data_IF_473956237817
#
_entry.id   IF_473956237817
#
_cell.length_a   1.000
_cell.length_b   1.000
_cell.length_c   1.000
_cell.angle_alpha   90.00
_cell.angle_beta   90.00
_cell.angle_gamma   90.00
#
_symmetry.space_group_name_H-M   'P 1'
#
loop_
_entity.id
_entity.type
_entity.pdbx_description
1 polymer ?
#
# COMPACT_ATOMS: atom_id res chain seq x y z
N UNK A 1 -22.89 66.29 -4.84
CA UNK A 1 -22.26 65.26 -5.82
C UNK A 1 -20.65 65.27 -5.45
N UNK A 2 -20.71 64.09 -4.48
CA UNK A 2 -19.62 63.66 -4.23
C UNK A 2 -19.95 62.10 -3.24
N UNK A 3 -20.93 61.38 -3.79
CA UNK A 3 -20.78 59.50 -3.13
C UNK A 3 -19.89 58.62 -3.48
N UNK A 4 -19.90 57.96 -3.02
CA UNK A 4 -19.22 56.86 -3.14
C UNK A 4 -17.24 56.42 -2.98
N UNK A 5 -16.49 56.68 -2.12
CA UNK A 5 -15.03 55.97 -1.40
C UNK A 5 -15.87 55.29 -0.40
N UNK A 6 -16.67 54.38 -0.86
CA UNK A 6 -16.63 52.73 -0.18
C UNK A 6 -15.20 52.15 -0.23
N UNK A 7 -14.92 52.56 1.19
CA UNK A 7 -13.72 51.54 1.49
C UNK A 7 -14.36 49.59 1.13
N UNK A 8 -13.82 49.41 0.10
CA UNK A 8 -13.63 47.77 0.00
C UNK A 8 -12.53 47.09 0.97
N UNK A 9 -13.35 46.98 2.28
CA UNK A 9 -13.06 46.28 3.03
C UNK A 9 -13.10 45.03 2.85
N UNK A 10 -12.28 44.28 2.28
CA UNK A 10 -12.39 42.78 2.10
C UNK A 10 -12.34 42.12 3.33
N UNK A 11 -13.69 42.25 4.09
CA UNK A 11 -13.60 41.33 5.49
C UNK A 11 -13.90 40.22 5.05
N UNK A 12 -13.03 38.85 5.35
CA UNK A 12 -13.96 37.83 5.30
C UNK A 12 -12.35 36.92 4.97
N UNK A 13 -10.97 36.82 6.03
CA UNK A 13 -10.39 36.35 5.66
C UNK A 13 -10.69 35.01 6.25
N UNK A 14 -11.39 33.68 4.90
CA UNK A 14 -11.81 32.62 5.58
C UNK A 14 -10.81 31.75 5.52
N UNK A 15 -9.39 31.53 5.08
CA UNK A 15 -8.09 30.65 5.91
C UNK A 15 -8.24 30.04 7.16
N UNK A 16 -8.95 30.63 8.05
CA UNK A 16 -9.36 29.76 9.26
C UNK A 16 -10.57 28.22 8.90
N UNK A 17 -11.21 28.18 8.05
CA UNK A 17 -12.15 26.97 7.76
C UNK A 17 -10.78 26.04 6.79
N UNK A 18 -9.40 26.55 6.30
CA UNK A 18 -8.37 25.50 5.73
C UNK A 18 -7.85 24.82 7.11
N UNK A 19 -7.51 25.94 7.81
CA UNK A 19 -7.29 25.24 9.09
C UNK A 19 -8.01 24.78 9.73
N UNK A 20 -9.26 24.43 9.98
CA UNK A 20 -10.24 23.89 10.66
C UNK A 20 -10.26 22.58 10.03
N UNK A 21 -10.39 22.39 8.55
CA UNK A 21 -10.22 21.16 7.95
C UNK A 21 -9.43 20.56 8.51
N UNK A 22 -7.69 21.16 8.21
CA UNK A 22 -6.42 20.11 8.36
C UNK A 22 -6.68 20.03 10.39
N UNK A 23 -6.79 20.61 10.81
CA UNK A 23 -6.92 20.20 11.90
C UNK A 23 -8.28 18.88 12.55
N UNK A 24 -9.37 19.00 11.92
CA UNK A 24 -10.50 17.96 11.84
C UNK A 24 -9.47 16.68 10.60
N UNK A 25 -9.10 16.70 9.95
CA UNK A 25 -8.69 15.34 8.91
C UNK A 25 -7.48 15.10 10.37
N UNK A 26 -6.65 15.51 10.54
CA UNK A 26 -5.72 15.17 11.76
C UNK A 26 -6.18 14.27 12.83
N UNK A 27 -7.28 14.90 13.48
CA UNK A 27 -7.97 14.23 14.64
C UNK A 27 -8.96 12.96 14.25
N UNK A 28 -9.45 13.25 12.73
CA UNK A 28 -9.96 11.90 12.26
C UNK A 28 -8.69 10.71 12.37
N UNK A 29 -7.68 10.76 11.75
CA UNK A 29 -6.88 10.38 11.40
C UNK A 29 -5.90 9.99 12.69
N UNK A 30 -5.83 10.33 13.82
CA UNK A 30 -5.51 9.96 14.80
C UNK A 30 -6.55 9.32 15.51
N UNK A 31 -7.85 9.42 15.36
CA UNK A 31 -8.77 8.74 16.00
C UNK A 31 -9.53 7.20 15.31
N UNK A 32 -9.22 7.31 14.16
CA UNK A 32 -9.48 6.33 12.91
C UNK A 32 -8.93 5.00 13.68
N UNK A 33 -7.47 4.90 13.88
CA UNK A 33 -6.85 3.70 14.55
C UNK A 33 -7.35 3.23 15.99
N UNK A 34 -8.14 4.34 16.87
CA UNK A 34 -8.30 3.48 17.91
C UNK A 34 -10.06 3.07 18.11
N UNK A 35 -10.23 3.63 17.16
CA UNK A 35 -11.94 3.46 17.03
C UNK A 35 -11.90 1.81 15.94
N UNK A 36 -11.10 1.72 15.42
CA UNK A 36 -10.57 0.59 14.82
C UNK A 36 -10.61 -0.77 15.61
N UNK A 37 -10.18 -0.94 16.68
CA UNK A 37 -9.89 -1.95 17.44
C UNK A 37 -11.47 -2.43 17.67
N UNK A 38 -12.65 -1.76 18.02
CA UNK A 38 -13.60 -2.11 18.68
C UNK A 38 -14.67 -2.21 17.84
N UNK A 39 -14.38 -2.07 17.01
CA UNK A 39 -15.66 -1.89 15.24
C UNK A 39 -14.73 -2.17 14.33
N UNK A 40 -15.91 -3.26 13.33
CA UNK A 40 -15.59 -3.60 12.04
C UNK A 40 -15.09 -2.91 11.11
N UNK A 41 -13.93 -1.81 10.82
CA UNK A 41 -13.26 -1.19 10.11
C UNK A 41 -12.32 -2.38 9.52
N UNK A 42 -12.12 -1.74 8.13
CA UNK A 42 -10.49 -2.18 7.17
C UNK A 42 -10.02 -2.51 8.16
N UNK A 43 -8.82 -3.50 7.96
CA UNK A 43 -7.95 -3.72 8.98
C UNK A 43 -6.40 -2.72 8.29
N UNK A 44 -6.71 -2.28 7.00
CA UNK A 44 -5.08 -1.16 7.07
C UNK A 44 -5.40 -0.82 7.76
N UNK A 45 -6.04 0.18 8.32
CA UNK A 45 -6.72 1.47 9.39
C UNK A 45 -6.12 1.28 10.46
N UNK A 46 -5.52 0.26 11.28
CA UNK A 46 -5.11 -0.10 12.07
C UNK A 46 -3.08 0.50 11.41
N UNK A 47 -3.25 0.26 10.93
CA UNK A 47 -1.58 -0.08 9.91
C UNK A 47 -1.45 1.94 8.91
N UNK A 48 -2.29 2.38 9.82
CA UNK A 48 -1.86 3.90 9.22
C UNK A 48 -0.80 4.48 10.19
N UNK A 49 -0.02 5.26 9.63
CA UNK A 49 1.20 5.54 10.20
C UNK A 49 0.78 7.27 11.03
N UNK A 50 1.42 7.30 12.31
CA UNK A 50 1.02 8.55 12.97
C UNK A 50 1.86 9.98 12.68
N UNK A 51 2.76 10.17 11.72
CA UNK A 51 3.64 10.83 11.73
C UNK A 51 2.88 12.30 10.65
N UNK A 52 1.95 11.76 9.57
CA UNK A 52 0.88 12.49 8.89
C UNK A 52 0.37 13.70 9.73
N UNK A 53 -0.39 13.22 11.16
CA UNK A 53 -1.23 13.88 12.11
C UNK A 53 -0.80 15.10 12.52
N UNK A 54 1.04 14.54 12.79
CA UNK A 54 1.89 15.82 13.17
C UNK A 54 2.06 16.85 12.50
N UNK A 55 2.45 16.45 10.74
CA UNK A 55 2.20 17.50 9.75
C UNK A 55 1.41 18.01 9.63
N UNK A 56 0.23 17.54 9.40
CA UNK A 56 -1.34 18.57 8.69
C UNK A 56 -1.96 19.19 10.05
N UNK A 57 -1.39 18.75 11.43
CA UNK A 57 -1.81 19.87 12.69
C UNK A 57 -0.74 20.85 12.53
N UNK A 58 0.58 21.01 11.90
CA UNK A 58 1.43 21.92 11.74
C UNK A 58 1.08 22.82 11.14
N UNK A 59 0.32 22.09 9.62
CA UNK A 59 -0.23 22.72 8.41
C UNK A 59 -1.11 23.55 8.79
N UNK A 60 -2.02 23.13 9.84
CA UNK A 60 -3.23 23.90 10.39
C UNK A 60 -3.26 25.09 11.15
N UNK A 61 -2.26 24.59 12.31
CA UNK A 61 -1.44 25.90 13.18
C UNK A 61 -0.90 27.05 12.37
N UNK A 62 0.06 26.49 11.06
CA UNK A 62 0.97 27.63 10.41
C UNK A 62 0.33 28.49 9.64
N UNK A 63 -1.15 28.01 9.38
CA UNK A 63 -2.48 28.82 8.46
C UNK A 63 -3.44 29.68 9.42
N UNK A 64 -2.93 29.15 10.24
CA UNK A 64 -3.75 30.00 11.72
C UNK A 64 -2.92 31.36 12.22
N UNK A 65 -1.59 30.73 12.47
CA UNK A 65 -0.74 31.92 13.16
C UNK A 65 -0.93 33.31 12.41
N UNK A 66 -0.50 34.47 13.44
CA UNK A 66 -1.06 35.97 12.61
C UNK A 66 0.37 36.16 11.69
N UNK A 67 1.10 35.21 11.16
CA UNK A 67 2.19 35.99 10.52
C UNK A 67 1.71 36.61 9.16
N UNK A 68 0.96 37.59 9.24
CA UNK A 68 0.20 38.24 8.26
C UNK A 68 0.93 38.63 7.11
N UNK A 69 1.63 38.04 6.47
CA UNK A 69 2.15 38.91 4.98
C UNK A 69 0.90 39.87 4.63
N UNK A 70 1.25 40.89 4.64
CA UNK A 70 0.20 42.14 4.03
C UNK A 70 0.12 42.13 2.96
N UNK A 71 0.63 41.36 1.67
CA UNK A 71 0.40 40.94 0.35
C UNK A 71 -0.01 40.10 0.57
N UNK A 72 -1.36 39.65 -0.67
CA UNK A 72 -2.16 39.00 -1.19
C UNK A 72 -1.11 37.84 -2.16
N UNK A 73 -0.27 38.43 -2.50
CA UNK A 73 0.73 37.62 -2.90
C UNK A 73 1.33 36.00 -2.03
N UNK A 74 1.48 36.36 -0.88
CA UNK A 74 1.95 36.02 -0.06
C UNK A 74 0.97 34.54 1.00
N UNK A 75 -0.16 35.30 0.87
CA UNK A 75 -0.80 34.60 1.32
C UNK A 75 -1.73 33.44 0.39
N UNK A 76 -1.47 33.89 -0.45
CA UNK A 76 -1.68 32.83 -2.34
C UNK A 76 -0.79 31.86 -1.96
N UNK A 77 0.22 31.75 -1.97
CA UNK A 77 1.45 30.93 -1.54
C UNK A 77 1.23 29.96 -0.04
N UNK A 78 0.91 30.35 0.88
CA UNK A 78 0.91 29.93 2.28
C UNK A 78 -0.42 28.80 1.88
N UNK A 79 -1.28 29.27 0.89
CA UNK A 79 -2.56 28.13 0.99
C UNK A 79 -2.25 27.10 -0.17
N UNK A 80 -1.77 28.00 -1.20
CA UNK A 80 -1.68 26.52 -2.09
C UNK A 80 -0.42 25.96 -1.71
N UNK A 81 0.78 25.92 -1.24
CA UNK A 81 1.69 24.96 -0.27
C UNK A 81 1.62 24.22 0.56
N UNK A 82 0.77 24.71 1.23
CA UNK A 82 -0.20 23.90 2.25
C UNK A 82 -1.18 22.89 1.73
N UNK A 83 -1.87 23.22 0.73
CA UNK A 83 -2.77 22.36 0.09
C UNK A 83 -1.29 21.09 -0.84
N UNK A 84 -0.89 21.72 -1.22
CA UNK A 84 0.09 20.62 -1.84
C UNK A 84 0.80 19.72 -1.50
N UNK A 85 1.51 20.11 0.08
CA UNK A 85 1.85 19.33 1.55
C UNK A 85 0.85 18.89 1.75
N UNK A 86 -0.23 18.98 2.14
CA UNK A 86 -1.40 18.24 2.59
C UNK A 86 -1.79 17.32 1.42
N UNK A 87 -1.74 17.15 0.64
CA UNK A 87 -2.14 16.24 -0.41
C UNK A 87 -1.06 15.05 -0.70
N UNK A 88 0.17 15.55 -0.91
CA UNK A 88 1.44 14.72 -0.95
C UNK A 88 1.57 14.27 0.39
N UNK A 89 1.36 14.85 1.46
CA UNK A 89 1.75 13.80 3.00
C UNK A 89 0.35 12.74 2.86
N UNK A 90 -1.09 12.95 2.35
CA UNK A 90 -1.76 11.87 2.46
C UNK A 90 -1.71 11.01 1.67
N UNK A 91 -1.13 11.00 0.18
CA UNK A 91 -0.48 10.50 -0.59
C UNK A 91 0.99 9.67 -0.16
N UNK A 92 1.79 9.79 0.44
CA UNK A 92 2.73 9.09 0.77
C UNK A 92 2.07 7.76 1.90
N UNK A 93 1.56 8.78 2.70
CA UNK A 93 0.93 7.77 3.72
C UNK A 93 0.47 6.43 3.16
N UNK A 94 -0.86 6.61 2.69
CA UNK A 94 -1.77 6.01 1.68
C UNK A 94 -0.79 5.07 1.10
N UNK A 95 -0.08 5.28 0.43
CA UNK A 95 0.74 4.47 -0.60
C UNK A 95 1.64 3.82 0.18
N UNK A 96 2.33 4.13 1.39
CA UNK A 96 3.53 3.32 2.10
C UNK A 96 2.87 2.29 3.24
N UNK A 97 1.49 2.18 3.31
CA UNK A 97 0.57 1.13 4.39
C UNK A 97 -0.35 0.47 2.75
N UNK A 98 -0.97 1.17 2.22
CA UNK A 98 -2.02 -0.19 1.72
C UNK A 98 -1.14 -0.64 0.02
N UNK A 99 0.01 -0.01 -0.72
CA UNK A 99 0.60 -0.24 -1.69
C UNK A 99 2.06 -0.87 -1.05
N UNK A 100 2.76 -0.73 0.06
CA UNK A 100 4.22 -1.51 0.26
C UNK A 100 3.75 -2.94 0.15
N UNK A 101 3.27 -3.22 1.16
CA UNK A 101 2.84 -5.31 1.14
C UNK A 101 2.57 -5.88 -0.14
N UNK A 102 1.45 -4.89 -1.16
CA UNK A 102 1.06 -5.35 -2.51
C UNK A 102 2.07 -5.68 -3.51
N UNK A 103 3.07 -4.72 -3.48
CA UNK A 103 4.26 -4.26 -4.45
C UNK A 103 5.35 -5.14 -4.30
N UNK A 104 5.73 -4.54 -3.12
CA UNK A 104 7.03 -5.55 -2.43
C UNK A 104 7.01 -6.88 -2.63
N UNK A 105 8.49 -7.28 -3.69
CA UNK A 105 8.18 -8.82 -4.08
C UNK A 105 9.20 -9.52 -3.42
N UNK A 106 9.80 -8.48 -2.72
CA UNK A 106 11.93 -9.07 -1.90
C UNK A 106 11.31 -10.28 -1.05
N UNK A 107 10.39 -10.40 -0.55
CA UNK A 107 10.20 -11.57 0.61
C UNK A 107 10.04 -12.78 0.01
N UNK A 108 9.16 -12.79 -0.92
CA UNK A 108 8.87 -14.11 -1.95
C UNK A 108 10.05 -14.52 -2.65
N UNK A 109 10.68 -13.31 -3.46
CA UNK A 109 11.57 -13.80 -4.07
C UNK A 109 12.90 -14.22 -3.53
N UNK A 110 12.84 -13.30 -2.45
CA UNK A 110 14.07 -14.30 -1.03
C UNK A 110 14.11 -15.69 -0.82
N UNK A 111 12.74 -16.02 -0.93
CA UNK A 111 12.17 -17.01 -0.52
C UNK A 111 12.29 -18.40 -1.57
N UNK A 112 12.04 -18.20 -2.98
CA UNK A 112 12.76 -18.49 -3.75
C UNK A 112 13.70 -18.85 -4.12
N UNK A 113 14.97 -17.79 -4.04
CA UNK A 113 16.04 -17.91 -3.68
C UNK A 113 16.87 -19.12 -2.73
N UNK A 114 16.15 -19.19 -1.72
CA UNK A 114 16.39 -19.81 -0.65
C UNK A 114 15.92 -21.22 -1.07
N UNK A 115 14.84 -21.68 -1.54
CA UNK A 115 14.37 -22.85 -2.20
C UNK A 115 15.17 -23.37 -3.10
N UNK A 116 15.95 -22.42 -4.69
CA UNK A 116 16.62 -23.13 -5.67
C UNK A 116 17.93 -23.29 -5.26
N UNK A 117 18.39 -22.54 -4.02
CA UNK A 117 19.93 -22.75 -3.37
C UNK A 117 19.63 -24.41 -2.32
N UNK A 118 18.68 -24.40 -2.23
CA UNK A 118 18.49 -25.64 -1.66
C UNK A 118 17.58 -27.01 -2.16
N UNK A 119 18.40 -26.73 -3.94
CA UNK A 119 17.64 -27.84 -4.77
C UNK A 119 16.58 -27.88 -5.55
N UNK A 120 15.44 -26.94 -4.39
CA UNK A 120 14.82 -26.87 -5.29
C UNK A 120 14.02 -26.30 -6.41
N UNK A 121 12.96 -27.20 -6.97
CA UNK A 121 12.37 -26.43 -8.97
C UNK A 121 11.45 -25.59 -8.25
N UNK A 122 11.08 -24.18 -8.37
CA UNK A 122 10.05 -23.42 -8.47
C UNK A 122 9.56 -23.03 -9.93
N UNK A 123 7.85 -23.43 -9.80
CA UNK A 123 7.35 -22.59 -11.13
C UNK A 123 6.52 -21.12 -10.94
N UNK A 124 6.29 -20.20 -11.23
CA UNK A 124 5.20 -19.08 -11.52
C UNK A 124 4.36 -19.56 -12.52
N UNK A 125 2.82 -19.77 -11.60
CA UNK A 125 1.50 -20.48 -12.87
C UNK A 125 1.14 -19.12 -13.40
N UNK A 126 1.00 -19.44 -14.88
CA UNK A 126 0.30 -18.34 -15.38
C UNK A 126 1.57 -16.95 -16.03
N UNK A 127 1.02 -15.63 -16.06
CA UNK A 127 2.09 -14.65 -17.19
C UNK A 127 3.05 -14.61 -15.91
N UNK A 128 4.17 -14.79 -16.57
CA UNK A 128 5.44 -14.26 -15.58
C UNK A 128 6.40 -12.88 -16.43
N UNK A 129 6.86 -11.85 -15.83
CA UNK A 129 7.09 -10.95 -15.89
C UNK A 129 8.72 -10.61 -15.82
N UNK A 130 9.00 -12.15 -15.23
CA UNK A 130 10.73 -12.22 -14.43
C UNK A 130 10.99 -10.70 -13.11
N UNK A 131 9.51 -10.66 -12.64
CA UNK A 131 9.59 -10.02 -11.07
C UNK A 131 10.48 -10.46 -9.95
N UNK A 132 10.85 -11.73 -10.16
CA UNK A 132 11.33 -12.12 -9.11
C UNK A 132 13.06 -12.47 -9.55
N UNK A 133 13.42 -12.90 -10.51
CA UNK A 133 14.43 -12.95 -11.16
C UNK A 133 15.31 -12.07 -10.67
N UNK A 134 15.41 -11.17 -11.07
CA UNK A 134 16.23 -9.56 -10.30
C UNK A 134 16.08 -9.43 -8.83
N UNK A 135 14.53 -9.29 -8.15
CA UNK A 135 15.10 -8.95 -6.83
C UNK A 135 15.32 -10.16 -6.07
N UNK A 136 15.29 -11.49 -6.29
CA UNK A 136 15.90 -12.72 -5.56
C UNK A 136 17.17 -13.06 -5.71
N UNK A 137 17.87 -12.28 -7.20
CA UNK A 137 19.01 -12.69 -7.31
C UNK A 137 19.63 -14.34 -7.98
N UNK A 138 18.47 -14.57 -8.63
CA UNK A 138 17.90 -15.84 -8.88
C UNK A 138 19.22 -16.46 -9.67
N UNK A 139 19.89 -17.69 -9.26
CA UNK A 139 21.17 -17.77 -10.11
C UNK A 139 20.33 -19.04 -11.21
N UNK A 140 19.56 -19.19 -11.52
CA UNK A 140 18.21 -20.25 -12.33
C UNK A 140 17.29 -19.45 -12.07
N UNK A 141 16.78 -19.61 -14.11
CA UNK A 141 15.10 -19.14 -13.84
C UNK A 141 14.29 -19.75 -13.07
N UNK A 142 12.99 -19.49 -12.89
CA UNK A 142 11.75 -19.83 -12.65
C UNK A 142 11.09 -20.67 -13.64
N UNK A 143 10.47 -21.75 -13.61
CA UNK A 143 9.70 -22.24 -15.30
C UNK A 143 8.30 -21.87 -15.02
N UNK A 144 7.90 -21.44 -16.00
CA UNK A 144 6.43 -20.67 -16.48
C UNK A 144 5.48 -22.09 -16.80
N UNK A 145 4.44 -21.82 -15.85
CA UNK A 145 3.58 -23.09 -16.38
C UNK A 145 2.28 -22.47 -16.54
N UNK A 146 1.91 -22.65 -17.86
CA UNK A 146 0.37 -22.93 -17.56
C UNK A 146 -0.76 -23.21 -16.99
N UNK A 147 -1.98 -22.56 -15.83
CA UNK A 147 -2.71 -23.33 -15.08
C UNK A 147 -3.16 -24.54 -15.46
N UNK A 148 -3.13 -24.85 -16.70
CA UNK A 148 -3.94 -26.58 -17.61
C UNK A 148 -2.73 -27.42 -16.81
N UNK A 149 -1.37 -26.80 -17.31
CA UNK A 149 -0.11 -27.78 -17.02
C UNK A 149 0.12 -28.00 -15.57
N UNK A 150 -0.29 -27.57 -14.64
CA UNK A 150 0.58 -27.12 -13.18
C UNK A 150 0.52 -28.70 -12.95
N UNK A 151 -0.30 -29.97 -13.16
CA UNK A 151 -0.47 -30.98 -12.34
C UNK A 151 0.27 -31.92 -13.18
N UNK A 152 0.59 -31.60 -14.63
CA UNK A 152 1.62 -32.55 -15.09
C UNK A 152 3.18 -32.06 -14.81
N UNK A 153 3.48 -30.97 -14.58
CA UNK A 153 4.76 -30.13 -14.05
C UNK A 153 5.24 -30.78 -12.77
N UNK A 154 4.12 -30.92 -12.23
CA UNK A 154 4.10 -31.37 -10.47
C UNK A 154 4.63 -32.77 -10.19
N UNK A 155 4.22 -33.62 -11.53
CA UNK A 155 4.65 -35.45 -11.21
C UNK A 155 6.10 -35.28 -12.23
N UNK A 156 6.64 -34.53 -12.65
CA UNK A 156 8.12 -34.21 -13.28
C UNK A 156 9.22 -33.96 -12.49
N UNK A 157 8.50 -32.54 -11.81
CA UNK A 157 9.68 -32.17 -11.04
C UNK A 157 9.68 -32.11 -9.34
N UNK A 158 10.43 -33.30 -8.39
CA UNK A 158 10.55 -33.30 -7.28
C UNK A 158 11.35 -33.15 -6.99
N UNK A 159 12.01 -32.39 -5.37
CA UNK A 159 10.74 -31.49 -5.29
C UNK A 159 10.59 -30.08 -5.79
N UNK A 160 9.39 -29.53 -5.69
CA UNK A 160 8.91 -28.53 -6.28
C UNK A 160 7.69 -27.54 -5.63
N UNK A 161 8.13 -26.66 -5.97
CA UNK A 161 7.23 -25.04 -5.30
C UNK A 161 6.62 -24.58 -6.38
N UNK A 162 5.58 -23.97 -6.16
CA UNK A 162 4.82 -23.23 -7.30
C UNK A 162 4.05 -21.70 -6.61
N UNK A 163 4.30 -20.92 -7.42
CA UNK A 163 3.96 -19.62 -7.27
C UNK A 163 2.79 -18.84 -8.43
N UNK A 164 1.21 -18.53 -7.31
CA UNK A 164 -0.36 -19.20 -7.73
C UNK A 164 -0.87 -17.51 -7.45
N UNK A 165 -1.24 -16.82 -8.48
CA UNK A 165 -2.27 -15.69 -8.33
C UNK A 165 -3.53 -15.82 -8.08
N UNK A 166 -4.55 -15.21 -6.96
CA UNK A 166 -5.46 -15.96 -6.36
C UNK A 166 -6.26 -14.25 -6.31
N UNK A 167 -7.68 -14.57 -6.71
CA UNK A 167 -8.57 -13.63 -6.50
C UNK A 167 -9.14 -12.84 -5.09
N UNK A 168 -9.25 -14.11 -4.14
CA UNK A 168 -9.21 -14.10 -2.79
C UNK A 168 -8.09 -14.98 -2.42
N UNK A 169 -7.75 -14.32 -0.83
CA UNK A 169 -7.46 -14.80 0.38
C UNK A 169 -7.51 -16.45 0.35
N UNK A 170 -6.73 -17.62 -0.14
CA UNK A 170 -6.80 -18.77 0.26
C UNK A 170 -7.38 -19.41 1.89
N UNK A 171 -7.79 -19.96 2.57
CA UNK A 171 -7.80 -20.08 3.63
C UNK A 171 -6.69 -21.06 3.79
N UNK A 172 -5.65 -21.53 4.40
CA UNK A 172 -4.38 -22.69 4.34
C UNK A 172 -4.16 -22.56 5.59
N UNK A 173 -3.78 -23.75 6.26
CA UNK A 173 -2.56 -23.93 6.97
C UNK A 173 -1.42 -23.59 6.00
N UNK A 174 -0.39 -22.43 6.31
CA UNK A 174 0.71 -22.38 5.35
C UNK A 174 1.72 -23.19 6.43
N UNK A 175 2.61 -24.09 5.79
CA UNK A 175 3.81 -24.38 5.99
C UNK A 175 4.92 -23.30 6.13
N UNK A 176 6.06 -23.55 6.82
CA UNK A 176 6.94 -22.79 7.13
C UNK A 176 7.77 -22.46 5.74
N UNK A 177 7.79 -23.06 4.97
CA UNK A 177 8.26 -23.23 3.72
C UNK A 177 7.26 -22.29 2.98
N UNK A 178 6.38 -22.42 2.64
CA UNK A 178 5.17 -21.24 2.17
C UNK A 178 5.01 -20.07 2.75
N UNK A 179 4.33 -19.40 1.55
CA UNK A 179 4.39 -17.55 2.00
C UNK A 179 2.96 -17.39 0.88
N UNK A 180 2.57 -16.31 1.92
CA UNK A 180 1.49 -15.68 1.24
C UNK A 180 1.70 -14.36 1.55
N UNK A 181 1.00 -13.42 0.22
CA UNK A 181 1.27 -11.94 0.43
C UNK A 181 -0.30 -11.56 -0.44
N UNK A 182 -0.32 -10.21 -0.36
CA UNK A 182 -1.40 -9.21 -0.85
C UNK A 182 -0.55 -8.96 -2.14
N UNK A 183 -1.28 -9.05 -3.49
CA UNK A 183 -0.50 -8.48 -4.31
C UNK A 183 -1.05 -8.09 -5.73
N UNK A 184 -1.20 -6.76 -5.71
CA UNK A 184 -2.38 -5.91 -6.67
C UNK A 184 -3.51 -5.66 -6.92
N UNK A 185 -4.08 -5.98 -5.81
CA UNK A 185 -5.68 -6.48 -5.57
C UNK A 185 -6.32 -8.04 -5.66
N UNK A 186 -5.02 -8.65 -5.48
CA UNK A 186 -5.15 -10.49 -5.41
C UNK A 186 -4.28 -10.76 -4.36
N UNK A 187 -3.97 -12.30 -4.50
CA UNK A 187 -2.98 -12.91 -3.18
C UNK A 187 -2.04 -13.75 -3.89
N UNK A 188 -0.57 -13.63 -3.45
CA UNK A 188 0.38 -14.11 -4.50
C UNK A 188 0.51 -15.75 -3.16
N UNK A 189 0.07 -16.60 -3.82
CA UNK A 189 1.22 -17.71 -2.80
C UNK A 189 2.21 -18.75 -3.82
N UNK A 190 3.05 -18.51 -2.30
CA UNK A 190 3.51 -19.72 -2.82
C UNK A 190 3.67 -21.25 -2.09
N UNK A 191 3.12 -22.18 -3.21
CA UNK A 191 2.97 -23.38 -2.25
C UNK A 191 3.77 -24.74 -2.86
N UNK A 192 3.91 -25.54 -1.84
CA UNK A 192 4.72 -26.47 -1.63
C UNK A 192 3.61 -27.98 -2.37
N UNK A 193 4.39 -28.39 -3.52
CA UNK A 193 3.31 -30.10 -3.97
C UNK A 193 3.00 -30.67 -3.16
N UNK A 194 3.58 -30.72 -2.33
CA UNK A 194 2.73 -31.55 -0.82
C UNK A 194 1.32 -30.93 -0.63
N UNK A 195 1.58 -30.01 -0.51
CA UNK A 195 -0.22 -29.20 0.05
C UNK A 195 -0.83 -29.19 -1.04
N UNK A 196 -0.36 -29.40 -2.67
CA UNK A 196 -1.59 -29.48 -3.17
C UNK A 196 -1.40 -30.36 -4.10
N UNK A 197 -0.85 -31.57 -4.02
CA UNK A 197 -1.85 -32.99 -3.76
C UNK A 197 -2.68 -33.15 -2.97
N UNK A 198 -2.90 -32.85 -1.19
CA UNK A 198 -3.35 -32.87 -0.76
C UNK A 198 -5.04 -32.11 -0.59
N UNK A 199 -4.22 -30.87 -1.88
CA UNK A 199 -5.87 -29.98 -1.87
C UNK A 199 -5.51 -29.57 -3.35
N UNK A 200 -5.93 -30.38 -4.52
CA UNK A 200 -5.99 -30.32 -5.96
C UNK A 200 -6.66 -28.81 -5.97
N UNK A 201 -7.67 -28.71 -5.40
CA UNK A 201 -8.45 -27.47 -5.59
C UNK A 201 -7.57 -26.05 -6.00
N UNK A 202 -6.72 -26.45 -5.04
CA UNK A 202 -5.87 -24.85 -5.30
C UNK A 202 -4.93 -24.71 -6.34
N UNK A 203 -4.97 -25.26 -7.15
CA UNK A 203 -4.41 -25.83 -8.51
C UNK A 203 -5.39 -24.79 -9.57
N UNK A 204 -6.38 -24.56 -9.15
CA UNK A 204 -7.43 -23.66 -10.00
C UNK A 204 -7.90 -22.44 -8.79
N UNK A 205 -7.36 -21.48 -9.50
CA UNK A 205 -7.19 -20.26 -8.80
C UNK A 205 -8.78 -19.09 -9.31
#
# INVERSE_FOLDING_TARGET
>A
MSSHDAEHKVKGSHHWLLALMFILVALVWFIAPIISRDRPLPPWIEQLPQWPVVVILLLGLAVLLPWSPRSLRTRSRVVALSSITFTLVLLFSVMKTLYKPAFDLHEISTRIAALQENGQTVAVAGKYHNQFQFLGRLKKPVDVVSWFQIKDWLKDKQPAYIVIVWKKRPELHYQDDEFIQPYRGRWMVLLRRATLRTRPELARP
#
